data_IF_567301729760
#
_entry.id   IF_567301729760
#
_cell.length_a   1.000
_cell.length_b   1.000
_cell.length_c   1.000
_cell.angle_alpha   90.00
_cell.angle_beta   90.00
_cell.angle_gamma   90.00
#
_symmetry.space_group_name_H-M   'P 1'
#
loop_
_entity.id
_entity.type
_entity.pdbx_description
1 polymer ?
#
# COMPACT_ATOMS: atom_id res chain seq x y z
N UNK A 1 -1.78 12.25 7.16
CA UNK A 1 -2.24 11.50 6.87
C UNK A 1 -1.59 10.35 6.14
N UNK A 2 -2.08 8.76 6.29
CA UNK A 2 -1.21 7.82 6.48
C UNK A 2 -0.55 7.62 4.56
N UNK A 3 -1.42 7.88 3.74
CA UNK A 3 -1.14 8.40 2.08
C UNK A 3 0.48 9.35 2.53
N UNK A 4 0.72 10.61 2.71
CA UNK A 4 1.96 11.03 2.98
C UNK A 4 3.09 10.40 3.55
N UNK A 5 2.29 9.18 4.80
CA UNK A 5 3.79 8.23 5.30
C UNK A 5 3.91 7.43 4.39
N UNK A 6 3.13 6.58 3.83
CA UNK A 6 3.08 5.39 2.82
C UNK A 6 4.07 6.20 1.31
N UNK A 7 4.10 7.33 0.89
CA UNK A 7 4.97 8.14 0.26
C UNK A 7 6.20 8.26 0.35
N UNK A 8 6.59 8.80 1.62
CA UNK A 8 7.98 8.81 2.02
C UNK A 8 8.30 7.33 2.03
N UNK A 9 7.78 6.34 2.87
CA UNK A 9 8.10 5.46 3.12
C UNK A 9 8.80 5.03 1.03
N UNK A 10 7.45 4.69 0.19
CA UNK A 10 7.94 4.55 -0.88
C UNK A 10 9.12 4.95 -1.83
N UNK A 11 9.37 6.00 -0.99
CA UNK A 11 10.18 7.44 -1.51
C UNK A 11 11.89 6.95 -0.95
N UNK A 12 11.61 6.36 -0.07
CA UNK A 12 12.85 5.96 0.75
C UNK A 12 13.22 4.59 0.09
N UNK A 13 12.21 3.58 0.51
CA UNK A 13 12.70 2.36 -1.01
C UNK A 13 12.97 2.08 -2.24
N UNK A 14 12.56 3.34 -2.89
CA UNK A 14 13.07 4.01 -4.05
C UNK A 14 14.47 4.01 -4.01
N UNK A 15 14.93 4.96 -3.13
CA UNK A 15 16.30 5.57 -3.30
C UNK A 15 17.35 4.19 -2.73
N UNK A 16 16.79 3.23 -2.16
CA UNK A 16 18.03 2.28 -1.70
C UNK A 16 17.75 1.30 -2.86
N UNK A 17 16.58 0.94 -3.75
CA UNK A 17 16.59 0.47 -4.80
C UNK A 17 17.44 1.16 -5.92
N UNK A 18 17.16 2.32 -6.12
CA UNK A 18 17.95 2.64 -7.28
C UNK A 18 19.44 2.36 -7.20
N UNK A 19 20.28 3.04 -6.10
CA UNK A 19 21.38 2.84 -5.35
C UNK A 19 21.71 1.74 -5.58
N UNK A 20 21.14 0.44 -5.30
CA UNK A 20 21.93 -0.66 -5.09
C UNK A 20 21.63 -1.23 -6.65
N UNK A 21 20.66 -1.12 -7.02
CA UNK A 21 20.21 -1.50 -8.44
C UNK A 21 21.94 -0.98 -9.25
N UNK A 22 21.91 0.11 -9.60
CA UNK A 22 23.16 1.18 -9.93
C UNK A 22 24.69 0.69 -9.31
N UNK A 23 24.54 0.22 -8.28
CA UNK A 23 25.50 -0.32 -7.70
C UNK A 23 26.17 -2.01 -8.17
N UNK A 24 24.96 -2.97 -8.77
CA UNK A 24 24.67 -3.77 -9.02
C UNK A 24 25.30 -4.06 -10.75
N UNK A 25 25.47 -2.60 -11.47
CA UNK A 25 25.87 -2.38 -12.50
C UNK A 25 24.59 -2.48 -13.34
N UNK A 26 22.76 -2.21 -12.80
CA UNK A 26 21.79 -2.79 -13.52
C UNK A 26 21.40 -1.92 -14.75
N UNK A 27 21.43 -1.93 -16.34
CA UNK A 27 21.41 -1.02 -17.15
C UNK A 27 20.14 -0.27 -17.20
N UNK A 28 19.26 0.57 -16.23
CA UNK A 28 18.06 0.48 -16.49
C UNK A 28 17.74 0.69 -14.84
N UNK A 29 18.76 0.95 -14.37
CA UNK A 29 18.40 0.63 -12.58
C UNK A 29 17.36 1.82 -11.78
N UNK A 30 17.27 2.62 -12.06
CA UNK A 30 16.87 3.84 -11.62
C UNK A 30 14.99 3.83 -12.40
N UNK A 31 14.65 3.07 -13.62
CA UNK A 31 13.74 2.83 -14.11
C UNK A 31 12.74 1.55 -13.51
N UNK A 32 13.96 0.74 -12.75
CA UNK A 32 13.63 -0.86 -12.35
C UNK A 32 13.39 -0.31 -10.72
N UNK A 33 14.11 0.41 -10.20
CA UNK A 33 13.73 1.08 -8.65
C UNK A 33 12.34 1.74 -8.81
N UNK A 34 11.98 2.83 -9.85
CA UNK A 34 10.75 3.16 -9.57
C UNK A 34 9.71 2.37 -9.71
N UNK A 35 9.69 1.34 -10.34
CA UNK A 35 8.54 0.66 -11.02
C UNK A 35 8.50 -0.74 -9.77
N UNK A 36 9.13 -0.86 -9.44
CA UNK A 36 9.81 -1.85 -7.90
C UNK A 36 8.93 -1.19 -6.84
N UNK A 37 9.23 0.22 -6.49
CA UNK A 37 9.14 0.81 -5.30
C UNK A 37 7.34 0.97 -5.78
N UNK A 38 7.05 1.46 -7.15
CA UNK A 38 5.48 1.44 -7.17
C UNK A 38 4.55 0.64 -7.40
N UNK A 39 5.17 -1.25 -7.25
CA UNK A 39 4.56 -1.97 -7.24
C UNK A 39 4.73 -2.30 -5.83
N UNK A 40 5.78 -1.88 -4.64
CA UNK A 40 5.47 -1.96 -3.56
C UNK A 40 4.45 -1.23 -2.70
N UNK A 41 3.96 0.25 -3.51
CA UNK A 41 2.99 0.30 -2.56
C UNK A 41 1.74 -0.18 -2.69
N UNK A 42 1.33 -1.30 -3.53
CA UNK A 42 0.64 -2.46 -3.56
C UNK A 42 0.48 -3.33 -2.18
N UNK A 43 -0.19 -3.11 -1.39
CA UNK A 43 -0.34 -4.17 0.32
C UNK A 43 0.38 -5.36 -0.39
N UNK A 44 0.27 -5.90 -1.32
CA UNK A 44 0.47 -7.36 -1.48
C UNK A 44 1.60 -7.83 -2.31
N UNK A 45 2.14 -6.92 -2.69
CA UNK A 45 3.36 -7.58 -4.11
C UNK A 45 4.85 -6.99 -3.39
N UNK A 46 4.72 -6.33 -2.64
CA UNK A 46 6.04 -6.00 -1.70
C UNK A 46 7.34 -6.30 -2.63
N UNK A 47 8.31 -5.18 -2.59
CA UNK A 47 9.83 -5.70 -3.39
C UNK A 47 10.19 -7.31 -3.09
N UNK A 48 9.82 -7.98 -2.34
CA UNK A 48 10.05 -9.28 -2.78
C UNK A 48 9.89 -9.99 -3.98
N UNK A 49 8.61 -9.93 -4.14
CA UNK A 49 8.00 -10.14 -5.35
C UNK A 49 8.56 -10.45 -6.40
N UNK A 50 9.45 -9.36 -6.77
CA UNK A 50 9.92 -8.50 -7.89
C UNK A 50 11.82 -9.14 -7.38
N UNK A 51 12.24 -9.02 -6.52
CA UNK A 51 13.83 -8.88 -6.24
C UNK A 51 14.10 -10.46 -6.05
N UNK A 52 13.08 -11.85 -5.17
CA UNK A 52 13.51 -13.00 -5.40
C UNK A 52 13.11 -13.87 -6.08
N UNK A 53 11.94 -13.44 -7.30
CA UNK A 53 12.55 -14.57 -8.78
C UNK A 53 13.82 -13.83 -9.61
N UNK A 54 13.97 -12.45 -9.61
CA UNK A 54 15.30 -12.29 -10.32
C UNK A 54 16.42 -12.51 -9.86
N UNK A 55 16.39 -12.82 -8.57
CA UNK A 55 17.44 -13.29 -7.57
C UNK A 55 18.00 -14.50 -8.21
N UNK A 56 16.47 -15.56 -7.97
CA UNK A 56 16.73 -16.90 -8.76
C UNK A 56 17.17 -17.50 -9.68
N UNK A 57 16.73 -16.69 -10.53
CA UNK A 57 16.95 -16.51 -11.89
C UNK A 57 18.93 -16.52 -12.36
N UNK A 58 19.49 -15.22 -11.97
CA UNK A 58 20.58 -14.94 -11.41
C UNK A 58 21.53 -15.78 -10.61
N UNK A 59 21.40 -16.58 -10.12
CA UNK A 59 21.81 -17.80 -9.29
C UNK A 59 21.88 -18.86 -10.04
N UNK A 60 20.83 -19.47 -11.22
CA UNK A 60 21.02 -20.06 -11.67
C UNK A 60 21.68 -20.16 -12.75
N UNK A 61 22.00 -18.80 -13.73
CA UNK A 61 22.75 -18.43 -14.05
C UNK A 61 24.12 -18.11 -13.66
N UNK A 62 24.69 -18.50 -12.67
CA UNK A 62 25.65 -18.62 -12.19
C UNK A 62 26.59 -17.29 -11.94
N UNK A 63 25.13 -16.62 -12.02
CA UNK A 63 26.07 -14.88 -11.32
C UNK A 63 25.48 -14.73 -9.85
N UNK A 64 26.49 -15.11 -9.15
CA UNK A 64 26.15 -15.48 -7.52
C UNK A 64 26.17 -14.01 -7.05
N UNK A 65 27.17 -13.19 -7.24
CA UNK A 65 27.75 -11.88 -6.87
C UNK A 65 26.25 -10.97 -7.23
N UNK A 66 25.87 -11.01 -8.13
CA UNK A 66 24.46 -10.00 -8.61
C UNK A 66 23.55 -10.60 -7.66
N UNK A 67 23.09 -12.06 -7.24
CA UNK A 67 21.95 -12.62 -6.76
C UNK A 67 21.97 -12.19 -5.47
N UNK A 68 23.37 -12.20 -5.25
CA UNK A 68 23.74 -12.24 -3.59
C UNK A 68 23.39 -10.42 -3.15
N UNK A 69 23.60 -9.50 -4.29
CA UNK A 69 23.37 -8.40 -4.15
C UNK A 69 22.13 -7.80 -4.14
N UNK A 70 21.14 -8.89 -4.86
CA UNK A 70 19.42 -8.90 -4.68
C UNK A 70 19.04 -8.45 -3.33
N UNK A 71 19.43 -9.81 -2.99
CA UNK A 71 18.76 -10.40 -1.69
C UNK A 71 19.68 -9.02 -0.43
N UNK A 72 21.18 -8.58 -0.80
CA UNK A 72 21.32 -7.69 0.41
C UNK A 72 20.19 -6.26 0.34
N UNK A 73 20.13 -6.10 -1.21
CA UNK A 73 19.07 -4.78 -1.64
C UNK A 73 17.79 -4.98 -0.83
N UNK A 74 17.18 -6.18 -0.77
CA UNK A 74 16.11 -6.47 -0.56
C UNK A 74 16.37 -6.73 1.13
N UNK A 75 16.91 -7.56 1.99
CA UNK A 75 17.05 -7.14 2.86
C UNK A 75 17.04 -5.56 3.99
N UNK A 76 18.07 -4.88 3.04
CA UNK A 76 18.00 -3.51 3.39
C UNK A 76 16.49 -2.28 3.78
N UNK A 77 15.53 -3.20 2.19
CA UNK A 77 14.67 -2.20 1.79
C UNK A 77 13.65 -2.58 3.14
N UNK A 78 13.35 -4.24 3.77
CA UNK A 78 13.15 -4.26 4.36
C UNK A 78 13.19 -4.43 6.24
N UNK A 79 14.47 -4.21 6.31
CA UNK A 79 15.18 -3.35 7.61
C UNK A 79 14.73 -1.99 7.84
N UNK A 80 15.03 -1.10 6.77
CA UNK A 80 14.25 0.47 6.76
C UNK A 80 13.02 -0.06 6.92
N UNK A 81 11.91 -0.76 6.23
CA UNK A 81 10.33 -0.50 6.11
C UNK A 81 10.19 -1.19 7.91
N UNK A 82 10.46 -1.64 8.20
CA UNK A 82 10.27 -1.96 9.58
C UNK A 82 10.81 -0.95 10.68
N UNK A 83 11.73 -0.49 10.32
CA UNK A 83 12.01 1.20 11.16
C UNK A 83 11.52 2.35 10.77
N UNK A 84 10.88 2.73 9.88
CA UNK A 84 10.20 3.73 9.58
C UNK A 84 9.00 3.48 9.00
N UNK A 85 7.91 2.24 9.16
CA UNK A 85 6.97 2.28 8.91
C UNK A 85 6.40 2.36 10.30
N UNK A 86 6.55 1.93 11.23
CA UNK A 86 6.11 2.43 12.54
C UNK A 86 6.24 3.46 13.12
N UNK A 87 7.50 4.60 12.53
CA UNK A 87 7.71 5.43 12.67
C UNK A 87 7.08 6.88 12.16
N UNK A 88 6.29 6.58 11.06
CA UNK A 88 5.94 7.46 10.55
C UNK A 88 4.49 7.18 10.20
N UNK A 89 3.97 5.97 10.23
CA UNK A 89 2.05 5.58 10.35
C UNK A 89 1.65 6.09 11.74
N UNK A 90 2.52 5.36 12.85
CA UNK A 90 2.45 5.84 13.56
C UNK A 90 0.62 5.55 13.92
N UNK A 91 -0.38 6.12 14.75
CA UNK A 91 -1.55 5.25 14.97
C UNK A 91 -2.49 5.31 13.97
N UNK A 92 -2.15 5.57 12.77
CA UNK A 92 -2.65 5.60 11.37
C UNK A 92 -3.36 4.58 10.90
N UNK A 93 -4.56 4.27 11.28
CA UNK A 93 -5.37 2.93 10.47
C UNK A 93 -5.45 2.70 9.55
N UNK A 94 -4.35 2.09 8.84
CA UNK A 94 -4.20 1.18 7.74
C UNK A 94 -5.54 0.66 7.33
N UNK A 95 -5.77 0.19 6.01
CA UNK A 95 -6.22 -0.98 5.81
C UNK A 95 -5.66 -2.22 6.38
N UNK A 96 -6.69 -3.15 6.78
CA UNK A 96 -6.29 -4.59 7.27
C UNK A 96 -6.28 -5.19 6.57
N UNK A 97 -5.21 -6.58 6.12
CA UNK A 97 -4.32 -6.91 4.84
C UNK A 97 -6.13 -7.50 4.46
N UNK A 98 -6.82 -8.28 5.11
CA UNK A 98 -7.64 -8.85 4.30
C UNK A 98 -9.12 -7.77 3.66
N UNK A 99 -9.26 -6.65 3.85
CA UNK A 99 -9.99 -5.72 3.23
C UNK A 99 -9.01 -5.50 1.84
N UNK A 100 -7.64 -4.84 2.02
CA UNK A 100 -6.74 -5.01 0.89
C UNK A 100 -6.84 -5.69 -0.30
N UNK A 101 -7.18 -7.13 0.34
CA UNK A 101 -7.25 -8.18 -0.74
C UNK A 101 -8.53 -7.67 -1.73
N UNK A 102 -9.75 -7.89 -0.69
CA UNK A 102 -10.72 -7.58 -1.38
C UNK A 102 -10.84 -6.30 -2.38
N UNK A 103 -10.48 -5.47 -1.97
CA UNK A 103 -10.20 -4.02 -2.68
C UNK A 103 -9.54 -4.05 -3.95
N UNK A 104 -8.20 -5.20 -4.19
CA UNK A 104 -7.60 -5.28 -4.83
C UNK A 104 -8.20 -6.06 -6.15
N UNK A 105 -8.64 -7.13 -5.52
CA UNK A 105 -9.59 -8.24 -5.98
C UNK A 105 -10.66 -7.47 -7.36
N UNK A 106 -11.46 -7.07 -6.37
CA UNK A 106 -12.26 -5.66 -6.76
C UNK A 106 -12.18 -4.89 -8.12
N UNK A 107 -11.10 -4.40 -7.45
CA UNK A 107 -10.18 -2.98 -8.63
C UNK A 107 -9.99 -3.58 -9.79
N UNK A 108 -9.35 -5.15 -9.76
CA UNK A 108 -8.78 -5.80 -11.19
C UNK A 108 -9.95 -6.43 -11.40
N UNK A 109 -11.11 -6.62 -11.54
CA UNK A 109 -12.50 -7.11 -11.87
C UNK A 109 -13.41 -6.03 -12.73
N UNK A 110 -12.84 -4.21 -12.44
CA UNK A 110 -13.34 -3.62 -13.19
C UNK A 110 -12.62 -2.96 -13.79
N UNK A 111 -11.27 -2.45 -13.53
CA UNK A 111 -10.43 -2.05 -14.55
C UNK A 111 -9.08 -2.86 -14.73
N UNK A 112 -8.99 -3.87 -14.13
CA UNK A 112 -7.46 -4.46 -14.30
C UNK A 112 -6.44 -4.04 -13.74
N UNK A 113 -5.25 -3.89 -13.91
CA UNK A 113 -4.25 -3.51 -13.29
C UNK A 113 -4.47 -1.90 -12.62
N UNK A 114 -4.85 -1.20 -13.44
CA UNK A 114 -5.28 0.52 -13.50
C UNK A 114 -6.16 0.23 -12.23
N UNK A 115 -7.61 -0.71 -12.13
CA UNK A 115 -8.17 -0.80 -11.34
C UNK A 115 -7.47 -1.30 -10.29
N UNK A 116 -6.49 -1.96 -9.82
CA UNK A 116 -6.30 -2.53 -8.76
C UNK A 116 -5.02 -1.59 -8.30
N UNK A 117 -4.48 -0.67 -8.52
CA UNK A 117 -3.37 0.34 -8.07
C UNK A 117 -4.62 1.76 -7.82
N UNK A 118 -5.58 1.83 -8.01
CA UNK A 118 -6.75 2.66 -7.85
C UNK A 118 -7.42 2.25 -5.99
N UNK A 119 -7.70 1.07 -6.48
CA UNK A 119 -8.24 -0.02 -5.39
C UNK A 119 -8.05 0.58 -3.75
N UNK A 120 -6.40 0.30 -3.80
CA UNK A 120 -6.02 0.97 -2.21
C UNK A 120 -6.13 2.31 -1.87
N UNK A 121 -6.10 3.46 -2.61
CA UNK A 121 -6.35 4.52 -2.30
C UNK A 121 -7.72 5.18 -2.05
N UNK A 122 -9.07 4.49 -2.77
CA UNK A 122 -10.43 4.62 -2.89
C UNK A 122 -10.41 3.48 -1.69
N UNK A 123 -10.38 2.21 -1.31
CA UNK A 123 -10.37 1.48 0.20
C UNK A 123 -10.06 2.42 1.16
N UNK A 124 -9.02 3.13 1.31
CA UNK A 124 -8.38 3.95 2.49
C UNK A 124 -9.29 5.62 2.77
N UNK A 125 -9.86 5.89 1.24
CA UNK A 125 -10.34 6.90 1.87
C UNK A 125 -12.08 6.60 2.13
N UNK A 126 -12.84 5.44 1.94
CA UNK A 126 -13.40 5.06 1.89
C UNK A 126 -14.09 4.80 3.65
N UNK A 127 -12.54 3.93 4.21
CA UNK A 127 -12.60 3.27 5.62
C UNK A 127 -12.42 4.74 6.12
N UNK A 128 -11.51 5.77 6.36
CA UNK A 128 -11.57 6.63 6.66
C UNK A 128 -12.61 7.28 7.00
N UNK A 129 -13.71 7.72 5.60
CA UNK A 129 -15.23 7.88 5.67
C UNK A 129 -15.34 7.47 7.06
N UNK A 130 -15.64 6.01 7.34
CA UNK A 130 -16.44 5.39 8.07
C UNK A 130 -15.71 5.72 9.77
N UNK A 131 -14.46 5.81 9.66
CA UNK A 131 -14.05 6.14 10.95
C UNK A 131 -14.30 7.32 11.78
N UNK A 132 -14.45 8.34 10.54
CA UNK A 132 -14.11 9.42 11.10
C UNK A 132 -15.90 9.80 11.56
N UNK A 133 -16.72 8.58 11.71
CA UNK A 133 -17.86 9.11 12.14
C UNK A 133 -18.85 9.76 11.12
N UNK A 134 -18.66 9.86 9.91
CA UNK A 134 -19.40 10.25 8.78
C UNK A 134 -21.14 9.66 8.84
N UNK A 135 -21.02 8.43 9.01
CA UNK A 135 -22.14 7.45 8.96
C UNK A 135 -22.72 7.80 10.34
N UNK A 136 -21.55 7.85 11.48
CA UNK A 136 -22.88 8.13 12.50
C UNK A 136 -23.21 9.06 13.05
N UNK A 137 -23.02 9.99 12.18
CA UNK A 137 -23.73 11.18 12.04
C UNK A 137 -24.91 11.51 11.69
N UNK A 138 -24.85 10.90 10.42
CA UNK A 138 -25.98 10.65 9.13
C UNK A 138 -26.88 9.84 10.33
N UNK A 139 -26.51 8.65 10.72
CA UNK A 139 -27.69 7.53 10.98
C UNK A 139 -28.34 8.34 12.25
N UNK A 140 -27.25 9.06 13.15
CA UNK A 140 -28.24 9.65 14.61
C UNK A 140 -29.21 11.02 13.91
N UNK A 141 -28.42 11.75 13.15
CA UNK A 141 -30.01 12.40 12.18
C UNK A 141 -30.70 12.18 11.61
N UNK A 142 -31.02 10.52 11.36
CA UNK A 142 -32.20 10.27 10.61
C UNK A 142 -32.77 9.70 11.69
N UNK A 143 -32.22 9.06 13.00
CA UNK A 143 -33.06 8.43 14.67
C UNK A 143 -33.55 9.93 14.70
N UNK A 144 -32.61 10.39 15.12
CA UNK A 144 -33.13 12.48 15.47
C UNK A 144 -34.83 12.91 14.44
N UNK A 145 -34.32 12.31 12.88
CA UNK A 145 -35.88 12.99 12.82
C UNK A 145 -36.58 12.08 12.31
N UNK A 146 -36.67 10.65 13.03
CA UNK A 146 -37.82 9.57 12.80
C UNK A 146 -37.74 9.62 14.35
N UNK A 147 -37.58 9.75 15.42
CA UNK A 147 -38.46 10.38 16.05
C UNK A 147 -39.13 11.82 16.55
N UNK A 148 -38.62 12.44 15.53
CA UNK A 148 -39.46 14.54 15.54
C UNK A 148 -40.93 13.47 15.13
N UNK A 149 -41.11 12.93 13.71
CA UNK A 149 -41.84 12.62 13.36
C UNK A 149 -43.04 11.50 13.90
N UNK A 150 -42.09 10.45 14.87
CA UNK A 150 -43.20 9.93 15.53
C UNK A 150 -43.59 10.67 16.92
N UNK A 151 -43.47 12.04 16.88
CA UNK A 151 -43.96 13.14 18.35
C UNK A 151 -44.83 13.75 17.46
N UNK A 152 -44.98 14.28 16.01
CA UNK A 152 -46.14 15.10 15.50
C UNK A 152 -47.38 13.46 15.38
N UNK A 153 -47.12 12.70 14.84
CA UNK A 153 -48.24 11.80 14.79
C UNK A 153 -48.51 11.35 15.78
N UNK A 154 -48.27 11.62 17.52
CA UNK A 154 -48.90 11.23 18.21
C UNK A 154 -49.41 12.03 19.35
N UNK A 155 -49.17 13.40 18.95
CA UNK A 155 -49.63 15.03 19.27
C UNK A 155 -51.26 15.21 18.15
N UNK A 156 -51.42 14.78 17.17
CA UNK A 156 -52.89 14.67 16.76
C UNK A 156 -53.50 13.57 17.16
#
# INVERSE_FOLDING_TARGET
>A
GYFLAQFKIMFVVAVILAVGLVILGVRYGILFALLIALLDFLPVFGTGTVLFPWALIKLLSGEWTFAIGLVVIYVLTQAVRQVVQPKIVGDSIGLPPLLSLIFLYLGFKIKGISGMILAVPIGMFILNLYHYGVFDSMIQNTKLLAEEIRRFRKEE
#
